data_IF_045673519477
#
_entry.id   IF_045673519477
#
_cell.length_a   1.000
_cell.length_b   1.000
_cell.length_c   1.000
_cell.angle_alpha   90.00
_cell.angle_beta   90.00
_cell.angle_gamma   90.00
#
_symmetry.space_group_name_H-M   'P 1'
#
loop_
_entity.id
_entity.type
_entity.pdbx_description
1 polymer ?
#
# COMPACT_ATOMS: atom_id res chain seq x y z
N UNK A 1 2.93 15.94 -12.33
CA UNK A 1 2.79 14.09 -12.03
C UNK A 1 3.73 13.68 -11.14
N UNK A 2 4.02 13.34 -9.75
CA UNK A 2 4.84 12.71 -9.10
C UNK A 2 4.67 11.24 -9.54
N UNK A 3 5.02 10.51 -9.07
CA UNK A 3 4.71 8.70 -9.49
C UNK A 3 5.92 8.35 -7.78
N UNK A 4 5.28 7.19 -7.45
CA UNK A 4 5.51 6.21 -5.66
C UNK A 4 5.61 4.93 -6.27
N UNK A 5 6.07 4.02 -5.87
CA UNK A 5 6.97 2.93 -6.03
C UNK A 5 6.69 2.23 -4.72
N UNK A 6 5.58 1.43 -3.87
CA UNK A 6 5.62 0.94 -2.56
C UNK A 6 5.79 -0.78 -3.30
N UNK A 7 7.25 -1.39 -2.86
CA UNK A 7 7.16 -2.84 -3.32
C UNK A 7 8.18 -3.49 -2.04
N UNK A 8 8.49 -4.49 -2.41
CA UNK A 8 8.90 -5.88 -1.42
C UNK A 8 10.03 -5.78 -1.83
N UNK A 9 10.49 -5.65 -3.16
CA UNK A 9 11.61 -5.76 -4.10
C UNK A 9 12.39 -4.85 -3.92
N UNK A 10 13.43 -4.46 -2.44
CA UNK A 10 13.88 -3.46 -1.71
C UNK A 10 14.98 -2.86 -1.88
N UNK A 11 16.36 -4.23 -2.12
CA UNK A 11 17.71 -3.89 -2.40
C UNK A 11 17.62 -2.65 -3.44
N UNK A 12 19.07 -2.47 -3.47
CA UNK A 12 19.28 -0.95 -4.04
C UNK A 12 19.32 -1.76 -5.89
N UNK A 13 19.67 -2.68 -6.07
CA UNK A 13 19.48 -2.97 -7.84
C UNK A 13 17.95 -2.93 -7.86
N UNK A 14 17.12 -3.47 -7.17
CA UNK A 14 16.06 -3.83 -7.87
C UNK A 14 14.91 -2.36 -7.70
N UNK A 15 15.25 -1.66 -6.72
CA UNK A 15 15.00 -0.53 -6.34
C UNK A 15 15.29 0.58 -7.70
N UNK A 16 16.84 0.94 -7.70
CA UNK A 16 17.44 1.49 -8.93
C UNK A 16 16.33 0.99 -10.46
N UNK A 17 16.61 0.11 -10.46
CA UNK A 17 15.84 -0.87 -11.84
C UNK A 17 14.50 -0.28 -12.11
N UNK A 18 13.55 -0.26 -10.88
CA UNK A 18 11.85 0.20 -10.90
C UNK A 18 11.86 1.47 -11.36
N UNK A 19 13.11 2.79 -10.53
CA UNK A 19 12.97 3.70 -10.44
C UNK A 19 13.13 4.13 -12.10
N UNK A 20 14.20 3.69 -12.36
CA UNK A 20 14.35 4.02 -14.38
C UNK A 20 13.66 3.51 -14.82
N UNK A 21 12.57 2.39 -14.82
CA UNK A 21 11.77 2.17 -15.63
C UNK A 21 10.89 2.80 -15.62
N UNK A 22 9.85 3.15 -14.53
CA UNK A 22 9.14 4.24 -14.12
C UNK A 22 9.54 5.71 -14.78
N UNK A 23 10.63 6.12 -14.68
CA UNK A 23 11.03 7.51 -14.74
C UNK A 23 10.93 7.63 -16.14
N UNK A 24 11.47 6.57 -17.19
CA UNK A 24 11.49 6.40 -18.85
C UNK A 24 10.12 6.14 -19.01
N UNK A 25 9.17 5.58 -18.55
CA UNK A 25 8.20 5.60 -19.09
C UNK A 25 7.03 6.40 -18.96
N UNK A 26 6.70 6.75 -17.48
CA UNK A 26 6.07 7.93 -17.37
C UNK A 26 6.98 8.89 -17.15
N UNK A 27 7.70 9.87 -17.57
CA UNK A 27 8.38 10.82 -16.79
C UNK A 27 8.24 11.33 -15.45
N UNK A 28 8.82 12.24 -14.81
CA UNK A 28 8.88 13.12 -13.85
C UNK A 28 9.50 12.89 -12.57
N UNK A 29 9.31 13.21 -11.78
CA UNK A 29 10.12 12.30 -10.42
C UNK A 29 9.13 11.38 -9.72
N UNK A 30 9.80 10.29 -9.24
CA UNK A 30 10.24 9.04 -8.54
C UNK A 30 10.23 8.64 -7.18
N UNK A 31 9.66 8.91 -6.51
CA UNK A 31 9.80 8.21 -4.89
C UNK A 31 9.95 6.57 -4.87
N UNK A 32 10.36 6.02 -4.05
CA UNK A 32 10.06 4.54 -3.52
C UNK A 32 9.89 3.99 -1.88
N UNK A 33 9.16 3.22 -2.03
CA UNK A 33 9.11 3.32 -0.32
C UNK A 33 9.23 1.66 -0.19
N UNK A 34 10.31 0.78 0.30
CA UNK A 34 10.44 -0.56 0.37
C UNK A 34 9.75 -0.85 1.80
N UNK A 35 8.89 -1.79 1.01
CA UNK A 35 7.75 -2.88 2.04
C UNK A 35 8.37 -4.16 2.75
N UNK A 36 7.85 -4.93 3.40
CA UNK A 36 8.23 -6.27 3.56
C UNK A 36 7.33 -7.24 3.73
N UNK A 37 6.39 -6.24 4.03
CA UNK A 37 4.44 -7.44 4.11
C UNK A 37 3.67 -6.39 3.33
N UNK A 38 2.53 -7.21 3.25
CA UNK A 38 1.47 -6.27 2.54
C UNK A 38 0.38 -5.18 3.24
N UNK A 39 0.61 -5.91 4.45
CA UNK A 39 -0.25 -4.77 5.59
C UNK A 39 0.47 -3.13 5.57
N UNK A 40 2.01 -3.55 5.40
CA UNK A 40 2.58 -2.63 5.74
C UNK A 40 2.79 -1.58 4.36
N UNK A 41 2.62 -2.18 3.13
CA UNK A 41 1.85 -2.07 1.55
C UNK A 41 0.84 -1.14 1.46
N UNK A 42 0.08 -1.67 2.09
CA UNK A 42 -1.88 -1.10 2.61
C UNK A 42 -1.02 0.33 3.26
N UNK A 43 -0.85 0.31 4.25
CA UNK A 43 -0.43 2.09 5.09
C UNK A 43 0.51 2.70 4.65
N UNK A 44 1.42 2.37 3.80
CA UNK A 44 1.95 3.60 3.13
C UNK A 44 1.33 3.77 2.03
N UNK A 45 0.26 2.81 1.40
CA UNK A 45 -0.46 3.47 0.21
C UNK A 45 -1.63 4.49 0.89
N UNK A 46 -1.92 4.22 1.78
CA UNK A 46 -2.81 5.33 2.22
C UNK A 46 -1.84 6.39 3.03
N UNK A 47 -1.19 6.46 3.44
CA UNK A 47 -0.20 8.24 3.73
C UNK A 47 0.14 8.53 2.43
N UNK A 48 0.57 7.43 1.51
CA UNK A 48 0.84 8.37 -0.13
C UNK A 48 -0.04 8.48 -0.44
N UNK A 49 -1.21 8.24 -0.31
CA UNK A 49 -2.59 8.70 -0.92
C UNK A 49 -3.11 10.36 -0.63
N UNK A 50 -2.61 10.27 0.95
CA UNK A 50 -3.18 11.32 1.77
C UNK A 50 -2.13 12.54 1.11
N UNK A 51 -0.87 12.13 1.05
CA UNK A 51 0.53 13.28 0.43
C UNK A 51 0.34 13.65 -0.69
N UNK A 52 -0.68 13.15 -1.75
CA UNK A 52 -0.82 14.05 -2.72
C UNK A 52 -1.84 14.80 -2.64
N UNK A 53 -2.86 15.22 -1.99
CA UNK A 53 -3.60 16.00 -1.39
C UNK A 53 -4.80 15.91 -2.57
N UNK A 54 -5.00 17.00 -3.50
CA UNK A 54 -5.47 17.07 -4.83
C UNK A 54 -4.59 16.81 -5.87
N UNK A 55 -3.31 16.89 -5.95
CA UNK A 55 -2.46 16.74 -7.32
C UNK A 55 -2.73 15.32 -8.07
N UNK A 56 -2.34 15.22 -9.19
CA UNK A 56 -2.53 14.18 -9.99
C UNK A 56 -1.02 13.07 -9.47
N UNK A 57 -0.90 11.69 -9.70
CA UNK A 57 -0.32 11.22 -9.80
C UNK A 57 -0.32 9.92 -10.22
N UNK A 58 0.52 9.00 -9.84
CA UNK A 58 1.03 7.51 -10.01
C UNK A 58 1.48 6.63 -9.13
N UNK A 59 0.92 5.77 -8.47
CA UNK A 59 1.41 4.59 -7.36
C UNK A 59 1.21 3.48 -8.02
N UNK A 60 2.58 2.88 -7.69
CA UNK A 60 2.46 1.33 -7.97
C UNK A 60 3.23 0.47 -6.93
N UNK A 61 2.00 -0.77 -6.33
CA UNK A 61 2.10 -1.43 -5.42
C UNK A 61 2.08 -2.50 -6.11
N UNK A 62 3.17 -3.47 -5.29
CA UNK A 62 3.55 -4.87 -5.48
C UNK A 62 4.16 -5.55 -4.00
N UNK A 63 3.78 -6.16 -3.69
CA UNK A 63 4.13 -7.35 -2.62
C UNK A 63 3.74 -8.88 -3.23
N UNK A 64 5.25 -9.37 -3.11
CA UNK A 64 4.78 -10.97 -3.20
C UNK A 64 4.62 -11.83 -2.57
N UNK A 65 3.28 -12.76 -2.62
CA UNK A 65 3.24 -13.59 -1.79
C UNK A 65 4.17 -14.47 -1.53
N UNK A 66 4.63 -14.83 -0.22
CA UNK A 66 5.89 -15.57 0.07
C UNK A 66 5.87 -16.59 0.79
N UNK A 67 4.35 -17.37 1.07
CA UNK A 67 3.97 -18.18 1.69
C UNK A 67 3.10 -19.28 0.76
N UNK A 68 3.59 -19.68 -0.44
CA UNK A 68 3.77 -20.51 -1.40
C UNK A 68 1.80 -20.13 -1.70
N UNK A 69 1.35 -19.56 -1.62
CA UNK A 69 -0.23 -19.09 -1.87
C UNK A 69 -0.25 -18.08 -2.77
N UNK A 70 0.96 -17.80 -4.00
CA UNK A 70 1.28 -17.39 -5.29
C UNK A 70 1.10 -18.69 -6.21
N UNK A 71 1.21 -19.69 -5.95
CA UNK A 71 0.68 -21.30 -7.12
C UNK A 71 -0.25 -21.45 -7.19
N UNK A 72 -1.10 -20.82 -6.22
CA UNK A 72 -2.49 -20.76 -7.26
C UNK A 72 -3.00 -19.71 -8.43
N UNK A 73 -2.21 -18.93 -8.47
CA UNK A 73 -2.28 -18.05 -9.82
C UNK A 73 -1.42 -19.02 -11.01
N UNK A 74 -1.46 -19.48 -12.18
CA UNK A 74 -0.87 -19.63 -13.36
C UNK A 74 0.26 -18.26 -13.40
N UNK A 75 -0.24 -17.06 -13.81
CA UNK A 75 0.88 -16.11 -14.23
C UNK A 75 1.04 -15.55 -12.97
N UNK A 76 1.18 -15.91 -11.41
CA UNK A 76 1.58 -15.36 -10.55
C UNK A 76 0.10 -14.21 -10.02
N UNK A 77 0.75 -13.46 -8.95
CA UNK A 77 -0.82 -12.55 -8.03
C UNK A 77 -0.91 -11.60 -8.96
N UNK A 78 -2.96 -11.89 -9.22
CA UNK A 78 -3.10 -10.65 -10.31
C UNK A 78 -2.52 -9.29 -9.86
N UNK A 79 -2.54 -8.59 -11.13
CA UNK A 79 -2.85 -6.70 -10.77
C UNK A 79 -4.36 -6.22 -11.06
N UNK A 80 -4.28 -5.48 -9.95
CA UNK A 80 -5.40 -4.34 -10.12
C UNK A 80 -5.14 -2.74 -10.62
N UNK A 81 -6.48 -2.08 -11.12
CA UNK A 81 -5.82 -0.89 -11.35
C UNK A 81 -7.45 0.39 -10.64
N UNK A 82 -7.19 1.52 -9.95
CA UNK A 82 -8.20 2.28 -9.62
C UNK A 82 -8.04 3.74 -9.57
N UNK A 83 -8.69 4.30 -9.96
CA UNK A 83 -8.73 6.10 -9.53
C UNK A 83 -9.02 6.19 -8.28
N UNK A 84 -8.41 6.81 -7.06
CA UNK A 84 -8.67 7.77 -6.15
C UNK A 84 -8.39 9.45 -6.19
N UNK A 85 -9.59 10.14 -6.74
CA UNK A 85 -9.68 11.54 -7.02
C UNK A 85 -8.53 11.38 -8.16
N UNK A 86 -7.78 12.50 -8.47
CA UNK A 86 -6.50 12.29 -9.68
C UNK A 86 -5.61 11.40 -9.61
N UNK A 87 -5.28 10.46 -8.73
CA UNK A 87 -4.33 9.68 -8.15
C UNK A 87 -4.55 8.10 -9.10
N UNK A 88 -3.89 8.16 -9.85
CA UNK A 88 -4.22 6.50 -10.23
C UNK A 88 -3.30 5.44 -9.73
N UNK A 89 -3.72 4.42 -8.94
CA UNK A 89 -3.11 2.94 -8.09
C UNK A 89 -2.89 1.97 -8.86
N UNK A 90 -1.84 1.25 -9.29
CA UNK A 90 -1.54 -0.20 -9.62
C UNK A 90 -1.47 -0.78 -8.75
N UNK A 91 -2.11 -2.16 -8.15
CA UNK A 91 -1.16 -2.71 -6.87
C UNK A 91 -1.76 -4.41 -7.34
N UNK A 92 -0.66 -4.83 -6.93
CA UNK A 92 -1.43 -6.60 -6.53
C UNK A 92 -1.69 -6.61 -5.75
N UNK A 93 -3.23 -7.35 -5.91
CA UNK A 93 -4.41 -7.29 -5.01
C UNK A 93 -4.77 -8.79 -4.73
N UNK A 94 -3.86 -9.35 -4.30
CA UNK A 94 -3.79 -10.37 -3.37
C UNK A 94 -3.33 -10.69 -1.88
N UNK A 95 -3.93 -10.67 -0.70
CA UNK A 95 -3.65 -10.55 0.81
C UNK A 95 -4.02 -9.16 1.26
N UNK A 96 -3.22 -8.38 1.75
CA UNK A 96 -3.60 -7.22 2.49
C UNK A 96 -3.30 -6.16 1.99
N UNK A 97 -3.09 -5.91 0.91
CA UNK A 97 -2.61 -4.88 0.16
C UNK A 97 -3.56 -3.61 0.15
N UNK A 98 -4.36 -4.01 -0.16
CA UNK A 98 -5.83 -2.97 -0.48
C UNK A 98 -6.51 -3.41 0.39
N UNK A 99 -6.38 -3.63 2.29
CA UNK A 99 -7.24 -4.19 2.97
C UNK A 99 -7.77 -2.82 3.37
N UNK A 100 -6.77 -1.91 3.59
CA UNK A 100 -6.89 -0.34 4.23
C UNK A 100 -7.57 0.72 3.07
N UNK A 101 -7.70 0.84 2.04
CA UNK A 101 -8.57 1.54 0.71
C UNK A 101 -10.12 0.60 0.91
N UNK A 102 -9.87 -0.59 1.39
CA UNK A 102 -11.47 -1.54 1.67
C UNK A 102 -11.82 -0.51 3.33
N UNK A 103 -11.04 -0.43 4.12
CA UNK A 103 -11.44 -0.07 5.11
C UNK A 103 -11.70 1.10 5.44
N UNK A 104 -11.11 2.13 4.87
CA UNK A 104 -11.56 3.56 4.23
C UNK A 104 -12.32 3.88 3.47
N UNK A 105 -13.28 2.91 2.92
CA UNK A 105 -13.71 2.86 2.05
C UNK A 105 -13.62 3.82 0.71
N UNK A 106 -12.95 4.10 0.13
CA UNK A 106 -11.99 4.75 -0.60
C UNK A 106 -12.66 4.54 -2.30
N UNK A 107 -12.48 3.23 -2.61
CA UNK A 107 -13.59 3.09 -3.75
C UNK A 107 -14.06 1.77 -3.71
N UNK A 108 -14.83 1.69 -4.49
CA UNK A 108 -16.26 0.48 -4.45
C UNK A 108 -16.15 -1.33 -5.34
N UNK A 109 -15.28 -0.33 -6.36
CA UNK A 109 -14.40 -1.51 -7.14
C UNK A 109 -12.81 -1.26 -7.77
N UNK A 110 -12.55 -2.48 -7.91
CA UNK A 110 -10.97 -2.34 -8.24
C UNK A 110 -11.36 -3.26 -9.62
N UNK A 111 -10.27 -2.77 -10.37
CA UNK A 111 -10.81 -2.97 -12.05
C UNK A 111 -9.25 -3.99 -11.99
N UNK A 112 -9.53 -5.42 -12.57
CA UNK A 112 -8.45 -6.67 -12.45
C UNK A 112 -8.19 -6.78 -13.98
N UNK A 113 -6.85 -7.04 -14.01
CA UNK A 113 -5.53 -7.08 -15.02
C UNK A 113 -5.38 -8.41 -15.42
N UNK A 114 -5.89 -8.88 -16.53
CA UNK A 114 -4.92 -10.11 -16.78
C UNK A 114 -4.04 -9.38 -17.98
N UNK A 115 -2.86 -10.39 -17.00
CA UNK A 115 -1.88 -9.79 -17.72
C UNK A 115 -1.38 -10.34 -19.56
N UNK A 116 -1.67 -11.20 -20.22
CA UNK A 116 -1.44 -11.55 -21.28
C UNK A 116 -2.75 -10.62 -22.23
N UNK A 117 -4.08 -10.40 -21.78
CA UNK A 117 -5.07 -9.71 -22.44
C UNK A 117 -4.33 -8.89 -22.43
N UNK A 118 -4.35 -7.66 -21.65
CA UNK A 118 -3.32 -6.57 -21.34
C UNK A 118 -2.52 -6.08 -22.36
N UNK A 119 -1.64 -7.08 -22.43
CA UNK A 119 -1.07 -6.84 -23.36
C UNK A 119 -1.06 -7.14 -24.84
N UNK A 120 -2.10 -7.69 -24.95
CA UNK A 120 -2.39 -7.85 -26.67
C UNK A 120 -3.53 -6.28 -26.74
N UNK A 121 -3.84 -5.74 -26.10
CA UNK A 121 -4.64 -4.31 -26.20
C UNK A 121 -3.30 -3.71 -26.61
N UNK A 122 -2.49 -3.16 -25.59
CA UNK A 122 -0.75 -2.22 -25.50
C UNK A 122 -0.39 -2.41 -27.07
N UNK A 123 -0.48 -3.38 -27.56
CA UNK A 123 0.49 -4.30 -28.50
C UNK A 123 -0.51 -3.32 -29.76
N UNK A 124 -1.72 -3.74 -29.70
CA UNK A 124 -2.28 -3.28 -30.78
C UNK A 124 -2.68 -1.80 -30.91
N UNK A 125 -2.28 -1.14 -30.33
CA UNK A 125 -2.17 0.31 -29.71
C UNK A 125 -0.90 1.18 -29.97
N UNK A 126 0.15 -0.04 -30.36
CA UNK A 126 1.74 0.44 -30.10
C UNK A 126 2.40 0.63 -29.15
N UNK A 127 1.52 0.77 -28.10
CA UNK A 127 2.02 1.09 -26.86
C UNK A 127 3.54 0.01 -26.29
N UNK A 128 3.04 -1.00 -26.51
CA UNK A 128 3.80 -2.20 -26.29
C UNK A 128 4.15 -3.15 -27.79
N UNK A 129 5.45 -2.64 -27.74
CA UNK A 129 6.21 -3.71 -29.04
C UNK A 129 5.89 -5.36 -28.78
N UNK A 130 5.68 -6.08 -30.14
CA UNK A 130 4.96 -7.28 -30.11
C UNK A 130 6.37 -8.29 -29.41
N UNK A 131 6.96 -8.09 -29.83
CA UNK A 131 8.11 -9.08 -29.53
C UNK A 131 8.50 -8.96 -27.76
N UNK A 132 7.82 -7.69 -27.11
CA UNK A 132 7.95 -8.17 -25.53
C UNK A 132 7.07 -9.00 -25.03
N UNK A 133 5.79 -9.25 -26.08
CA UNK A 133 4.99 -9.76 -24.76
C UNK A 133 5.40 -11.02 -23.93
N UNK A 134 5.75 -11.61 -24.65
CA UNK A 134 6.71 -13.39 -23.90
C UNK A 134 6.85 -12.83 -23.24
N UNK A 135 8.39 -12.49 -23.15
CA UNK A 135 9.09 -11.66 -22.04
C UNK A 135 8.34 -11.59 -20.44
N UNK A 136 7.52 -10.59 -20.58
CA UNK A 136 6.77 -10.29 -19.95
C UNK A 136 6.07 -10.70 -19.31
N UNK A 137 5.25 -11.72 -20.29
CA UNK A 137 4.12 -12.49 -19.28
C UNK A 137 4.63 -13.84 -18.72
N UNK A 138 5.59 -14.15 -18.67
CA UNK A 138 6.33 -15.08 -18.18
C UNK A 138 7.51 -15.03 -17.34
N UNK A 139 7.92 -13.11 -17.41
CA UNK A 139 8.58 -12.37 -16.41
C UNK A 139 8.41 -12.80 -14.78
N UNK A 140 9.17 -13.13 -14.26
CA UNK A 140 9.38 -13.43 -12.75
C UNK A 140 9.17 -11.78 -12.11
N UNK A 141 9.50 -10.64 -12.73
CA UNK A 141 9.42 -9.54 -12.18
C UNK A 141 8.98 -8.81 -13.33
N UNK A 142 7.40 -8.83 -13.35
CA UNK A 142 5.94 -8.36 -13.87
C UNK A 142 5.77 -7.17 -13.28
N UNK A 143 5.97 -6.81 -11.98
CA UNK A 143 5.89 -5.28 -11.11
C UNK A 143 6.81 -4.34 -12.11
N UNK A 144 8.02 -4.54 -12.51
CA UNK A 144 8.66 -3.93 -13.22
C UNK A 144 8.84 -3.68 -14.68
N UNK A 145 8.09 -5.07 -15.31
CA UNK A 145 7.69 -4.61 -16.93
C UNK A 145 6.56 -4.47 -17.13
N UNK A 146 5.53 -4.74 -16.50
CA UNK A 146 4.10 -4.80 -16.97
C UNK A 146 3.32 -3.53 -16.20
N UNK A 147 3.59 -3.24 -15.20
CA UNK A 147 2.56 -2.30 -14.33
C UNK A 147 3.07 -0.68 -14.93
N UNK A 148 4.28 -0.44 -15.03
CA UNK A 148 4.75 0.86 -15.53
C UNK A 148 4.51 1.08 -16.87
N UNK A 149 4.12 -0.07 -17.69
CA UNK A 149 3.99 -0.01 -19.22
C UNK A 149 2.02 0.25 -19.02
N UNK A 150 1.45 -0.25 -18.15
CA UNK A 150 -0.37 -0.37 -17.82
C UNK A 150 -0.59 1.19 -17.27
N UNK A 151 0.39 1.78 -16.54
CA UNK A 151 0.52 3.04 -16.03
C UNK A 151 0.16 4.28 -16.82
N UNK A 152 1.37 3.74 -17.77
CA UNK A 152 1.66 4.91 -18.92
C UNK A 152 0.60 5.07 -19.75
N UNK A 153 -0.08 3.60 -20.24
CA UNK A 153 -1.20 3.95 -20.92
C UNK A 153 -2.58 4.98 -20.55
N UNK A 154 -2.67 3.99 -18.98
CA UNK A 154 -3.69 4.85 -18.58
C UNK A 154 -3.82 6.16 -17.91
N UNK A 155 -2.72 6.22 -17.31
CA UNK A 155 -2.44 8.06 -16.84
C UNK A 155 -2.59 9.05 -18.68
N UNK A 156 -2.27 8.34 -19.88
CA UNK A 156 -2.55 9.14 -20.93
C UNK A 156 -3.80 8.97 -21.11
N UNK A 157 -4.93 9.34 -20.47
CA UNK A 157 -6.12 9.35 -20.40
C UNK A 157 -7.24 8.18 -21.43
N UNK A 158 -5.94 6.98 -21.98
CA UNK A 158 -6.56 5.49 -22.54
C UNK A 158 -7.25 4.90 -21.45
N UNK A 159 -8.24 4.04 -21.78
CA UNK A 159 -8.62 3.16 -21.28
C UNK A 159 -8.64 1.51 -21.47
N UNK A 160 -8.39 0.16 -20.52
CA UNK A 160 -8.08 -0.68 -20.73
C UNK A 160 -9.97 -1.86 -20.38
N UNK A 161 -9.55 -3.03 -21.20
CA UNK A 161 -10.62 -3.79 -20.77
C UNK A 161 -10.43 -4.11 -19.13
N UNK A 162 -10.67 -4.67 -18.42
CA UNK A 162 -10.72 -5.09 -16.67
C UNK A 162 -11.77 -6.45 -16.50
N UNK A 163 -11.16 -7.09 -15.58
CA UNK A 163 -12.19 -8.25 -15.03
C UNK A 163 -12.72 -6.58 -13.61
N UNK A 164 -14.04 -6.84 -12.78
CA UNK A 164 -14.64 -6.38 -11.91
C UNK A 164 -14.13 -7.05 -10.94
N UNK A 165 -13.21 -6.63 -9.74
CA UNK A 165 -13.46 -6.90 -8.35
C UNK A 165 -14.03 -5.77 -7.49
N UNK A 166 -15.07 -6.50 -6.65
CA UNK A 166 -16.02 -5.35 -5.79
C UNK A 166 -14.93 -5.36 -3.88
N UNK A 167 -14.64 -4.12 -3.79
CA UNK A 167 -13.93 -3.83 -3.02
C UNK A 167 -14.11 -4.47 -1.39
N UNK A 168 -15.36 -5.14 -1.74
CA UNK A 168 -15.98 -6.17 -0.40
C UNK A 168 -14.84 -7.35 -0.40
N UNK A 169 -14.56 -7.82 -1.42
CA UNK A 169 -14.52 -8.93 -1.96
C UNK A 169 -12.22 -8.88 -1.37
N UNK A 170 -12.03 -7.88 -1.46
CA UNK A 170 -10.95 -7.97 -0.59
C UNK A 170 -10.85 -8.06 0.90
N UNK A 171 -9.78 -9.39 1.45
CA UNK A 171 -9.67 -9.30 2.86
C UNK A 171 -9.51 -8.37 3.64
N UNK A 172 -10.57 -7.83 5.03
CA UNK A 172 -10.43 -7.28 5.70
C UNK A 172 -9.14 -7.06 6.79
N UNK A 173 -8.85 -5.70 7.00
CA UNK A 173 -7.44 -5.41 7.47
C UNK A 173 -7.65 -5.73 8.87
N UNK A 174 -6.69 -7.03 9.74
CA UNK A 174 -6.77 -7.07 11.20
C UNK A 174 -6.23 -6.19 11.71
N UNK A 175 -5.83 -5.88 13.06
CA UNK A 175 -6.02 -4.94 14.17
C UNK A 175 -4.53 -5.29 14.23
N UNK A 176 -3.52 -4.89 13.27
CA UNK A 176 -2.79 -4.87 13.97
C UNK A 176 -1.52 -3.57 13.32
N UNK A 177 -0.03 -3.99 13.82
CA UNK A 177 0.69 -3.06 13.62
C UNK A 177 1.36 -2.75 12.14
N UNK A 178 1.13 -1.99 10.88
CA UNK A 178 1.55 -1.66 9.86
C UNK A 178 2.87 -1.25 9.46
N UNK A 179 3.71 -0.32 10.70
CA UNK A 179 4.45 0.19 10.20
C UNK A 179 5.24 0.59 11.88
N UNK A 180 6.59 0.45 12.10
CA UNK A 180 7.42 1.27 12.91
C UNK A 180 8.43 2.10 12.55
N UNK A 181 7.85 3.41 13.63
CA UNK A 181 8.72 4.78 12.97
C UNK A 181 10.16 4.65 13.51
N UNK A 182 11.07 5.50 13.30
CA UNK A 182 12.55 5.44 13.55
C UNK A 182 12.26 6.05 14.96
N UNK A 183 11.45 6.48 15.95
CA UNK A 183 11.50 6.59 17.12
C UNK A 183 10.90 5.54 17.84
N UNK A 184 10.28 4.56 16.90
CA UNK A 184 9.48 2.93 17.59
C UNK A 184 8.33 3.35 18.08
N UNK A 185 7.31 4.56 17.51
CA UNK A 185 6.27 4.62 17.60
C UNK A 185 5.11 3.24 16.62
N UNK A 186 4.55 2.95 16.83
CA UNK A 186 3.85 1.65 16.15
C UNK A 186 2.68 2.07 15.56
N UNK A 187 2.31 2.66 14.22
CA UNK A 187 1.13 3.17 13.48
C UNK A 187 0.35 1.35 13.03
N UNK A 188 -0.67 1.57 13.69
CA UNK A 188 -1.97 0.52 13.93
C UNK A 188 -3.24 0.75 12.66
N UNK A 189 -3.79 -0.68 12.12
CA UNK A 189 -4.20 -0.28 11.27
C UNK A 189 -5.68 0.64 12.39
N UNK A 190 -6.05 0.50 13.29
CA UNK A 190 -7.05 0.84 13.68
C UNK A 190 -7.48 2.59 13.70
N UNK A 191 -8.64 2.68 13.69
CA UNK A 191 -8.81 4.03 13.13
C UNK A 191 -9.18 4.72 15.26
N UNK A 192 -8.87 6.16 14.81
CA UNK A 192 -9.09 6.90 16.03
C UNK A 192 -10.79 6.72 16.30
N UNK A 193 -11.63 6.94 15.31
CA UNK A 193 -13.33 6.67 15.77
C UNK A 193 -13.49 5.40 16.06
N UNK A 194 -12.85 4.11 16.03
CA UNK A 194 -12.94 3.18 16.90
C UNK A 194 -12.46 2.74 18.27
N UNK A 195 -11.45 3.55 18.88
CA UNK A 195 -11.11 3.78 19.87
C UNK A 195 -11.98 5.50 21.11
N UNK A 196 -12.70 6.25 20.40
CA UNK A 196 -13.43 7.46 20.59
C UNK A 196 -14.31 7.31 21.69
N UNK A 197 -14.03 8.11 22.62
CA UNK A 197 -15.00 7.72 24.09
C UNK A 197 -14.68 6.82 24.87
N UNK A 198 -13.45 6.03 24.60
CA UNK A 198 -12.39 5.11 25.30
C UNK A 198 -11.21 5.68 26.01
N UNK A 199 -11.20 5.80 27.39
CA UNK A 199 -10.22 6.10 28.21
C UNK A 199 -9.16 5.17 28.31
N UNK A 200 -9.39 4.08 28.01
CA UNK A 200 -8.37 2.90 27.58
C UNK A 200 -8.55 1.68 26.76
N UNK A 201 -7.54 1.48 26.42
CA UNK A 201 -7.95 0.30 25.62
C UNK A 201 -7.11 -1.01 25.90
N UNK A 202 -7.67 -2.07 25.89
CA UNK A 202 -7.12 -3.68 26.06
C UNK A 202 -6.71 -4.17 25.16
N UNK A 203 -5.00 -3.94 24.88
CA UNK A 203 -4.61 -4.41 23.96
C UNK A 203 -3.73 -5.64 24.27
N UNK A 204 -3.27 -6.35 23.40
CA UNK A 204 -2.39 -7.82 23.77
C UNK A 204 -0.62 -7.28 24.07
N UNK A 205 -0.47 -5.91 24.43
CA UNK A 205 0.39 -5.23 25.01
C UNK A 205 0.11 -4.76 26.18
N UNK A 206 -0.92 -5.23 27.07
CA UNK A 206 -1.80 -4.61 28.26
C UNK A 206 -2.93 -3.41 27.86
N UNK A 207 -3.23 -3.06 28.91
CA UNK A 207 -4.33 -1.92 29.38
C UNK A 207 -3.92 -0.84 29.03
N UNK A 208 -3.80 0.38 27.69
CA UNK A 208 -2.93 1.07 27.52
C UNK A 208 -4.01 2.35 27.47
N UNK A 209 -3.54 3.90 28.21
CA UNK A 209 -4.50 4.77 28.04
C UNK A 209 -4.42 5.99 26.63
N UNK A 210 -5.63 6.43 26.21
CA UNK A 210 -6.29 7.13 24.92
C UNK A 210 -6.00 8.51 25.14
N UNK A 211 -4.86 8.64 24.21
CA UNK A 211 -4.89 10.53 24.31
C UNK A 211 -4.98 11.00 22.48
N UNK A 212 -5.69 11.87 22.43
CA UNK A 212 -5.76 12.59 21.34
C UNK A 212 -4.63 13.12 20.55
N UNK A 213 -3.62 13.25 21.17
CA UNK A 213 -2.28 13.81 20.61
C UNK A 213 -1.05 13.38 21.81
N UNK A 214 0.17 12.92 21.01
CA UNK A 214 1.16 13.04 21.52
C UNK A 214 1.88 13.67 22.69
N UNK A 215 1.76 14.89 22.46
CA UNK A 215 2.15 15.83 23.64
C UNK A 215 1.42 15.72 25.00
N UNK A 216 -0.23 15.37 24.80
CA UNK A 216 -0.80 15.19 26.34
C UNK A 216 -0.41 14.12 27.02
N UNK A 217 0.42 12.91 26.67
CA UNK A 217 1.00 11.17 27.12
C UNK A 217 2.14 12.26 28.04
N UNK A 218 1.96 11.83 29.72
CA UNK A 218 2.93 12.09 30.39
C UNK A 218 3.80 11.41 30.11
N UNK A 219 5.19 11.70 30.62
CA UNK A 219 6.95 11.39 30.39
C UNK A 219 6.93 10.11 30.60
N UNK A 220 7.46 8.88 30.11
CA UNK A 220 7.55 8.01 30.54
C UNK A 220 6.70 6.80 30.36
N UNK A 221 5.14 7.20 29.73
CA UNK A 221 3.86 6.47 29.78
C UNK A 221 3.95 5.95 28.48
N UNK A 222 3.57 4.49 28.50
CA UNK A 222 2.64 4.35 27.15
C UNK A 222 1.06 4.38 26.90
N UNK A 223 0.90 4.84 25.48
CA UNK A 223 -0.23 5.00 25.35
C UNK A 223 -1.09 5.27 23.88
N UNK A 224 -1.96 5.22 23.78
CA UNK A 224 -2.69 5.19 22.47
C UNK A 224 -2.86 6.42 22.09
N UNK A 225 -2.40 6.88 20.91
CA UNK A 225 -2.22 8.15 20.21
C UNK A 225 -3.34 8.03 19.09
N UNK A 226 -4.14 9.49 18.97
CA UNK A 226 -4.31 9.74 17.13
C UNK A 226 -2.48 10.15 16.86
N UNK A 227 -2.64 9.31 15.44
CA UNK A 227 -1.47 9.37 14.74
C UNK A 227 -1.25 10.41 13.66
N UNK A 228 -0.48 10.40 12.61
CA UNK A 228 -0.75 11.71 11.74
C UNK A 228 -0.88 10.08 10.49
N UNK A 229 -0.94 9.21 10.42
CA UNK A 229 -1.34 8.59 9.20
C UNK A 229 -3.25 7.99 9.25
N UNK A 230 -3.57 8.38 7.78
CA UNK A 230 -4.61 8.32 7.52
C UNK A 230 -5.25 9.13 6.28
N UNK A 231 -6.57 9.21 6.07
CA UNK A 231 -7.31 10.45 4.96
C UNK A 231 -7.94 11.41 5.87
N UNK A 232 -8.12 12.10 5.38
CA UNK A 232 -8.59 13.64 6.07
C UNK A 232 -8.87 13.16 7.25
N UNK A 233 -9.88 13.11 8.01
CA UNK A 233 -10.76 12.73 9.52
C UNK A 233 -10.52 11.24 10.30
N UNK A 234 -9.84 10.48 9.02
CA UNK A 234 -10.30 8.91 9.39
C UNK A 234 -8.36 8.63 9.73
N UNK A 235 -8.12 9.38 10.99
CA UNK A 235 -6.58 8.79 11.09
C UNK A 235 -6.31 7.31 11.64
N UNK A 236 -5.66 7.33 11.70
CA UNK A 236 -5.16 5.93 11.77
C UNK A 236 -4.61 6.32 13.70
N UNK A 237 -4.59 5.47 14.79
CA UNK A 237 -4.15 5.68 15.84
C UNK A 237 -2.66 5.13 16.34
N UNK A 238 -1.92 5.18 16.98
CA UNK A 238 0.00 5.10 17.18
C UNK A 238 -0.38 3.96 18.47
N UNK A 239 0.62 3.20 18.67
CA UNK A 239 1.18 3.17 20.28
C UNK A 239 2.54 3.98 20.56
N UNK A 240 2.42 4.34 21.64
CA UNK A 240 3.63 5.36 21.87
C UNK A 240 3.84 5.30 22.94
N UNK A 241 5.11 5.24 23.37
CA UNK A 241 6.02 5.50 25.10
C UNK A 241 6.45 7.55 24.57
N UNK A 242 6.46 8.02 25.64
CA UNK A 242 6.38 9.88 25.62
C UNK A 242 7.69 9.45 26.28
N UNK A 243 8.84 10.24 25.37
CA UNK A 243 10.25 10.22 25.67
C UNK A 243 10.98 9.11 25.41
N UNK A 244 10.52 7.71 24.79
CA UNK A 244 11.00 6.67 24.56
C UNK A 244 10.36 5.59 23.50
N UNK A 245 10.63 4.43 23.16
CA UNK A 245 10.34 3.81 21.55
C UNK A 245 9.19 2.39 22.19
N UNK A 246 8.01 2.72 21.87
CA UNK A 246 7.10 1.71 22.20
C UNK A 246 7.06 -0.01 21.46
N UNK A 247 8.09 0.29 20.36
CA UNK A 247 8.40 -0.95 19.70
C UNK A 247 8.96 -1.25 20.47
N UNK A 248 10.48 -0.85 21.38
CA UNK A 248 11.38 -1.80 21.92
C UNK A 248 10.77 -1.86 23.54
N UNK A 249 9.90 -1.34 24.09
CA UNK A 249 9.35 -1.58 25.35
C UNK A 249 8.17 -2.89 25.33
N UNK A 250 7.72 -3.01 24.84
CA UNK A 250 6.74 -4.31 23.90
C UNK A 250 7.32 -5.44 23.33
N UNK A 251 8.44 -5.25 22.60
CA UNK A 251 9.09 -6.37 21.38
C UNK A 251 7.82 -6.17 20.67
N UNK A 252 7.46 -4.99 19.77
CA UNK A 252 6.26 -4.97 18.61
C UNK A 252 7.40 -4.79 17.39
N UNK A 253 7.03 -5.73 16.09
CA UNK A 253 7.15 -5.81 15.24
C UNK A 253 6.32 -5.41 14.38
N UNK A 254 6.23 -5.17 13.24
CA UNK A 254 5.19 -4.89 12.29
C UNK A 254 4.65 -6.47 11.71
N UNK A 255 3.10 -6.23 12.01
CA UNK A 255 2.22 -7.25 11.79
C UNK A 255 1.80 -7.89 12.44
N UNK A 256 2.42 -7.25 14.01
CA UNK A 256 1.95 -8.03 15.40
C UNK A 256 0.26 -7.18 15.30
N UNK A 257 -0.50 -8.47 15.86
CA UNK A 257 -1.91 -8.10 16.21
C UNK A 257 -1.62 -7.06 17.48
N UNK A 258 -2.31 -6.22 17.61
CA UNK A 258 -2.79 -5.00 18.46
C UNK A 258 -3.99 -5.49 19.28
N UNK A 259 -5.09 -6.31 19.68
CA UNK A 259 -6.06 -6.73 20.39
C UNK A 259 -6.08 -8.07 20.05
#
# INVERSE_FOLDING_TARGET
MHRTIINDCRDANAVGRQMTRVASLLGGSVSFVGVTRDIEAAGNLIDVLDAFEDDDGVILVNVAPRSGSAKRWENGTPFGYFWYKEVLVLASIGGLTLSLVKKLGLVSTVGVLDVPQTLDELIAVGAVPHERKDAIVRGQFRSYDFLPRVAAFLASGNTLHAGRLAIAEIPDAPAAVWWVDNFGNCKTTLLAGEVAGKAHLTTRFGELPYFSRLKDVPDHTAAIVTGSSGIGEQRFVEIVVQGGSAAAQFNISIGDDVL
#
